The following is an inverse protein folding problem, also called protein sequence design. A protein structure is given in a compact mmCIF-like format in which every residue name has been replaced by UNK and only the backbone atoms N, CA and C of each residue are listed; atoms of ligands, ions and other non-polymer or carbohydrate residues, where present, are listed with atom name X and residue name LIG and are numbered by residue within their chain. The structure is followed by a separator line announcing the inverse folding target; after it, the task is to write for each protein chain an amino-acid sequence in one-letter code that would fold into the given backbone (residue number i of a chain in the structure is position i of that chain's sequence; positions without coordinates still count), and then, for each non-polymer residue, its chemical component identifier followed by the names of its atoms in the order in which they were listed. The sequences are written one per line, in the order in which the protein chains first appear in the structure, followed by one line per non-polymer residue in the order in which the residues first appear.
data_IF_215127807684
#
_entry.id   IF_215127807684
#
_cell.length_a   1.000
_cell.length_b   1.000
_cell.length_c   1.000
_cell.angle_alpha   90.00
_cell.angle_beta   90.00
_cell.angle_gamma   90.00
#
_symmetry.space_group_name_H-M   'P 1'
#
loop_
_entity.id
_entity.type
_entity.pdbx_description
1 polymer ?
#
# COMPACT_ATOMS: atom_id res chain seq x y z
N UNK A 1 9.10 23.60 0.48
CA UNK A 1 9.99 22.66 0.78
C UNK A 1 9.14 21.64 1.83
N UNK A 2 8.44 20.50 1.33
CA UNK A 2 7.97 19.31 1.87
C UNK A 2 9.15 18.42 2.55
N UNK A 3 8.64 19.04 4.48
CA UNK A 3 9.07 18.23 5.23
C UNK A 3 9.01 16.89 4.93
N UNK A 4 10.05 15.82 5.12
CA UNK A 4 9.31 14.27 5.49
C UNK A 4 9.28 14.61 7.03
N UNK A 5 7.72 13.51 7.00
CA UNK A 5 6.95 13.26 7.89
C UNK A 5 7.99 12.63 9.41
N UNK A 6 7.77 13.17 10.48
CA UNK A 6 8.86 12.57 11.35
C UNK A 6 7.92 10.93 11.46
N UNK A 7 9.24 10.09 11.75
CA UNK A 7 9.83 8.95 12.00
C UNK A 7 8.50 7.90 13.08
N UNK A 8 8.69 8.79 14.21
CA UNK A 8 7.44 8.66 15.64
C UNK A 8 6.28 9.18 15.03
N UNK A 9 5.92 9.97 14.40
CA UNK A 9 4.72 10.37 13.91
C UNK A 9 3.84 8.93 12.98
N UNK A 10 4.80 9.19 11.54
CA UNK A 10 4.65 7.70 10.72
C UNK A 10 3.92 6.34 11.47
N UNK A 11 4.98 6.16 12.72
CA UNK A 11 4.86 5.01 12.88
C UNK A 11 3.23 4.69 13.81
N UNK A 12 3.13 5.72 14.79
CA UNK A 12 1.87 6.04 15.22
C UNK A 12 0.67 6.09 14.45
N UNK A 13 0.92 6.51 13.15
CA UNK A 13 -0.05 6.27 11.96
C UNK A 13 -0.22 4.99 11.83
N UNK A 14 0.64 4.38 11.27
CA UNK A 14 0.84 3.16 11.22
C UNK A 14 0.53 1.94 12.15
N UNK A 15 0.01 2.70 13.33
CA UNK A 15 -0.58 1.73 13.97
C UNK A 15 -1.98 1.91 14.38
N UNK A 16 -2.62 3.45 13.92
CA UNK A 16 -3.70 3.83 13.97
C UNK A 16 -5.36 2.41 13.97
N UNK A 17 -6.06 2.30 14.55
CA UNK A 17 -6.83 1.51 14.53
C UNK A 17 -8.36 1.78 13.36
N UNK A 18 -8.24 3.17 12.88
CA UNK A 18 -8.10 4.01 11.88
C UNK A 18 -7.75 3.31 10.23
N UNK A 19 -8.31 2.65 9.88
CA UNK A 19 -7.75 1.67 8.52
C UNK A 19 -7.88 2.96 7.41
N UNK A 20 -8.80 3.96 7.48
CA UNK A 20 -8.60 5.31 6.16
C UNK A 20 -7.38 5.78 6.72
N UNK A 21 -7.10 5.88 8.11
CA UNK A 21 -5.45 6.99 8.44
C UNK A 21 -4.40 5.84 8.07
N UNK A 22 -4.78 4.57 7.94
CA UNK A 22 -3.33 3.76 7.82
C UNK A 22 -3.24 3.72 6.00
N UNK A 23 -4.63 3.80 5.48
CA UNK A 23 -4.44 3.72 4.20
C UNK A 23 -4.09 4.82 3.72
N UNK A 24 -4.82 6.44 4.13
CA UNK A 24 -3.87 7.74 3.98
C UNK A 24 -2.33 7.74 4.12
N UNK A 25 -1.60 7.07 5.16
CA UNK A 25 -0.36 7.22 5.11
C UNK A 25 0.23 6.37 3.93
N UNK A 26 -0.48 5.34 3.55
CA UNK A 26 0.44 4.53 2.38
C UNK A 26 0.55 5.12 1.09
N UNK A 27 -0.44 5.94 1.22
CA UNK A 27 -0.41 6.97 -0.09
C UNK A 27 0.41 7.90 -0.37
N UNK A 28 0.76 8.50 0.89
CA UNK A 28 1.40 9.57 1.58
C UNK A 28 3.12 9.61 0.65
N UNK A 29 3.69 10.62 0.35
CA UNK A 29 4.58 10.45 -0.15
C UNK A 29 5.65 11.09 0.66
N UNK A 30 5.36 11.36 1.68
CA UNK A 30 6.34 12.12 2.75
C UNK A 30 6.28 11.22 4.00
N UNK A 31 5.56 9.85 3.66
CA UNK A 31 5.77 8.51 4.79
C UNK A 31 7.17 8.10 5.00
N UNK A 32 7.28 7.84 5.95
CA UNK A 32 8.95 7.31 6.49
C UNK A 32 8.80 5.78 6.02
N UNK A 33 10.00 5.09 5.64
CA UNK A 33 10.43 3.84 4.92
C UNK A 33 9.84 3.10 6.34
N UNK A 34 10.16 3.11 7.25
CA UNK A 34 10.12 2.67 8.83
C UNK A 34 8.49 2.41 9.27
N UNK A 35 7.58 3.30 8.62
CA UNK A 35 6.18 3.44 8.64
C UNK A 35 5.85 2.49 7.92
N UNK A 36 6.38 2.78 6.56
CA UNK A 36 5.60 2.20 5.32
C UNK A 36 6.43 0.42 5.66
N UNK A 37 7.18 0.03 6.29
CA UNK A 37 7.83 -1.45 7.08
C UNK A 37 6.92 -2.09 7.34
N UNK A 38 6.15 -1.48 8.58
CA UNK A 38 5.36 -1.71 9.77
C UNK A 38 3.50 -1.74 8.85
N UNK A 39 3.04 -1.37 7.55
CA UNK A 39 2.23 -1.18 6.77
C UNK A 39 2.10 -2.40 5.83
N UNK A 40 3.43 -3.32 5.43
CA UNK A 40 3.77 -4.02 5.07
C UNK A 40 2.70 -5.57 5.70
N UNK A 41 2.56 -5.58 6.44
CA UNK A 41 1.80 -6.63 7.88
C UNK A 41 0.37 -6.46 7.95
N UNK A 42 0.19 -5.41 7.28
CA UNK A 42 -1.25 -4.82 7.54
C UNK A 42 -2.36 -5.36 6.81
N UNK A 43 -3.26 -5.96 7.48
CA UNK A 43 -4.21 -7.28 7.55
C UNK A 43 -5.23 -6.67 5.85
N UNK A 44 -5.04 -5.50 5.84
CA UNK A 44 -5.82 -5.04 4.16
C UNK A 44 -5.08 -5.21 3.19
N UNK A 45 -5.52 -6.10 2.30
CA UNK A 45 -4.81 -6.07 0.93
C UNK A 45 -5.00 -4.71 -0.10
N UNK A 46 -5.74 -3.67 0.32
CA UNK A 46 -5.41 -2.59 0.07
C UNK A 46 -4.60 -1.27 0.22
N UNK A 47 -4.07 -1.21 1.64
CA UNK A 47 -2.92 -0.93 2.15
C UNK A 47 -1.52 -1.54 1.89
N UNK A 48 -1.76 -2.62 1.96
CA UNK A 48 -0.04 -3.41 1.12
C UNK A 48 0.09 -3.14 -0.14
N UNK A 49 -0.70 -2.95 -1.18
CA UNK A 49 -1.04 -2.63 -2.91
C UNK A 49 -0.26 -1.24 -3.05
N UNK A 50 -0.89 -0.16 -2.08
CA UNK A 50 -0.53 0.95 -2.42
C UNK A 50 1.05 0.97 -2.31
N UNK A 51 1.92 0.18 -1.29
CA UNK A 51 3.20 0.11 -0.94
C UNK A 51 3.75 -0.27 -2.28
N UNK A 52 3.21 -0.99 -3.34
CA UNK A 52 3.74 -1.31 -4.68
C UNK A 52 4.08 -0.67 -5.70
N UNK A 53 2.94 0.80 -5.39
CA UNK A 53 3.23 2.44 -6.21
C UNK A 53 4.12 2.91 -5.70
N UNK A 54 4.41 3.13 -4.10
CA UNK A 54 4.78 4.32 -3.65
C UNK A 54 6.18 4.45 -3.61
N UNK A 55 7.08 5.79 -3.84
CA UNK A 55 8.00 6.00 -4.31
C UNK A 55 9.35 5.31 -3.03
N UNK A 56 8.70 6.16 -2.06
CA UNK A 56 10.16 5.54 -1.45
C UNK A 56 9.99 4.35 -0.33
N UNK A 57 9.15 3.67 -0.95
CA UNK A 57 9.77 1.91 -0.77
C UNK A 57 10.33 1.33 -1.00
N UNK A 58 11.35 0.56 -0.70
CA UNK A 58 12.77 -0.26 -1.50
C UNK A 58 12.14 -1.42 -2.26
N UNK A 59 12.80 -1.73 -3.10
CA UNK A 59 12.27 -3.08 -4.16
C UNK A 59 12.21 -4.20 -3.47
N UNK A 60 12.98 -4.54 -2.65
CA UNK A 60 13.01 -5.95 -2.04
C UNK A 60 11.48 -6.05 -1.02
N UNK A 61 11.40 -5.23 -0.31
CA UNK A 61 10.22 -4.65 0.15
C UNK A 61 8.79 -4.81 -0.49
N UNK A 62 8.78 -3.79 -1.78
CA UNK A 62 7.74 -4.18 -2.77
C UNK A 62 7.69 -5.57 -3.25
N UNK A 63 8.79 -6.28 -3.64
CA UNK A 63 8.57 -7.91 -4.20
C UNK A 63 8.05 -8.67 -2.99
N UNK A 64 8.81 -8.68 -1.32
CA UNK A 64 7.97 -9.47 -0.44
C UNK A 64 6.64 -9.33 -0.61
N UNK A 65 5.62 -8.02 -0.08
CA UNK A 65 4.64 -7.46 -0.31
C UNK A 65 3.40 -8.19 -1.55
N UNK A 66 4.46 -8.14 -2.39
CA UNK A 66 3.56 -8.72 -4.34
C UNK A 66 3.47 -9.88 -3.92
N UNK A 67 4.65 -10.63 -3.25
CA UNK A 67 4.63 -12.04 -3.31
C UNK A 67 3.48 -12.77 -2.74
N UNK A 68 3.39 -11.96 -1.11
CA UNK A 68 2.28 -12.40 0.05
C UNK A 68 0.95 -12.28 -0.84
N UNK A 69 0.54 -11.01 -1.34
CA UNK A 69 -0.92 -10.41 -1.81
C UNK A 69 -1.18 -11.68 -3.07
N UNK A 70 -0.19 -11.95 -3.85
CA UNK A 70 -0.05 -13.05 -5.12
C UNK A 70 -0.24 -14.26 -4.54
N UNK A 71 0.07 -14.87 -3.16
CA UNK A 71 -0.15 -16.12 -2.39
C UNK A 71 -1.75 -15.72 -2.09
N UNK A 72 -2.05 -14.80 -1.26
CA UNK A 72 -3.55 -14.97 -0.71
C UNK A 72 -4.66 -15.11 -2.34
N UNK A 73 -4.12 -14.07 -2.97
CA UNK A 73 -5.23 -14.15 -3.97
C UNK A 73 -5.18 -15.50 -4.95
N UNK A 74 -3.92 -16.35 -4.87
CA UNK A 74 -3.73 -17.50 -5.07
C UNK A 74 -5.03 -18.43 -4.39
N UNK A 75 -5.07 -18.12 -3.50
CA UNK A 75 -5.84 -19.03 -2.03
C UNK A 75 -7.08 -18.40 -1.98
N UNK A 76 -7.60 -17.48 -2.87
CA UNK A 76 -8.77 -17.52 -3.46
C UNK A 76 -9.34 -16.12 -2.14
N UNK A 77 -8.60 -15.33 -1.99
CA UNK A 77 -8.79 -13.96 -0.85
C UNK A 77 -9.37 -12.85 -2.13
N UNK A 78 -10.44 -12.47 -1.97
CA UNK A 78 -11.19 -11.53 -3.36
C UNK A 78 -10.30 -10.24 -2.95
N UNK A 79 -10.20 -10.11 -1.82
CA UNK A 79 -9.66 -8.68 -1.61
C UNK A 79 -8.42 -8.06 -2.08
N UNK A 80 -7.38 -9.59 -1.54
CA UNK A 80 -6.17 -9.59 -2.33
C UNK A 80 -6.08 -9.19 -4.05
N UNK A 81 -6.90 -10.46 -4.41
CA UNK A 81 -7.33 -10.35 -6.16
C UNK A 81 -7.26 -9.23 -6.79
N UNK A 82 -8.69 -8.46 -6.13
CA UNK A 82 -8.71 -7.01 -6.69
C UNK A 82 -7.80 -5.87 -6.16
N UNK A 83 -7.40 -5.91 -4.99
CA UNK A 83 -5.85 -5.05 -4.91
C UNK A 83 -4.92 -5.04 -5.82
N UNK A 84 -4.44 -6.12 -6.16
CA UNK A 84 -3.65 -6.31 -7.05
C UNK A 84 -4.17 -6.21 -8.30
N UNK A 85 -5.49 -6.05 -9.02
CA UNK A 85 -5.95 -5.87 -9.92
C UNK A 85 -5.94 -4.00 -10.39
N UNK A 86 -6.29 -3.90 -8.84
CA UNK A 86 -6.08 -2.11 -8.59
C UNK A 86 -4.73 -1.32 -9.51
N UNK A 87 -3.55 -2.21 -8.74
CA UNK A 87 -2.27 -2.14 -8.81
C UNK A 87 -1.70 -2.00 -10.35
N UNK A 88 -2.43 -3.25 -11.06
CA UNK A 88 -2.23 -2.90 -12.53
C UNK A 88 -2.82 -1.90 -13.69
N UNK A 89 -4.08 -1.32 -12.70
CA UNK A 89 -4.80 -0.62 -13.84
C UNK A 89 -4.11 0.85 -13.20
N UNK A 90 -3.71 1.16 -12.29
CA UNK A 90 -3.29 2.55 -11.98
C UNK A 90 -1.82 2.53 -12.69
N UNK A 91 -0.96 1.25 -12.99
CA UNK A 91 0.24 1.47 -13.62
C UNK A 91 -0.02 1.43 -15.21
N UNK A 92 -1.27 0.93 -15.36
CA UNK A 92 -2.22 1.22 -17.02
C UNK A 92 -2.00 2.53 -17.40
N UNK A 93 -1.95 3.98 -16.95
CA UNK A 93 -2.43 4.77 -17.07
C UNK A 93 -3.78 5.67 -17.26
N UNK A 94 -4.29 4.30 -17.00
CA UNK A 94 -5.98 4.57 -16.42
C UNK A 94 -6.23 5.54 -15.27
N UNK A 95 -6.81 6.46 -16.05
CA UNK A 95 -7.65 7.20 -14.96
C UNK A 95 -8.96 6.76 -13.93
N UNK A 96 -9.26 7.06 -13.18
CA UNK A 96 -10.34 6.46 -12.24
C UNK A 96 -12.00 6.52 -12.83
N UNK A 97 -11.84 7.19 -14.29
CA UNK A 97 -12.75 7.32 -15.33
C UNK A 97 -12.84 5.94 -16.41
N UNK A 98 -11.82 5.22 -16.08
CA UNK A 98 -11.53 3.82 -17.05
C UNK A 98 -12.33 2.63 -16.05
N UNK A 99 -12.45 3.04 -15.22
CA UNK A 99 -13.14 1.45 -14.40
C UNK A 99 -13.76 0.92 -14.88
N UNK A 100 -13.91 -0.76 -15.07
CA UNK A 100 -15.15 -1.36 -15.55
C UNK A 100 -16.39 -1.47 -14.41
N UNK A 101 -17.10 -1.44 -14.68
CA UNK A 101 -18.65 -1.10 -13.92
C UNK A 101 -18.71 -3.04 -13.83
#
# INVERSE_FOLDING_TARGET
MTEPMPVAQGVALARDPDDAVREALSTDPTAPAEALALLADDPRPAIRANLLTHPSVPADLRYQVHAVLSAEAAAGDREAENALAWVRYDRSGRTACDRPE
#
